data_IF_430957552488
#
_entry.id   IF_430957552488
#
_cell.length_a   1.000
_cell.length_b   1.000
_cell.length_c   1.000
_cell.angle_alpha   90.00
_cell.angle_beta   90.00
_cell.angle_gamma   90.00
#
_symmetry.space_group_name_H-M   'P 1'
#
loop_
_entity.id
_entity.type
_entity.pdbx_description
1 polymer ?
#
# COMPACT_ATOMS: atom_id res chain seq x y z
N UNK A 1 -48.67 -18.34 3.49
CA UNK A 1 -47.93 -17.73 3.66
C UNK A 1 -46.21 -18.01 3.64
N UNK A 2 -45.67 -17.40 2.43
CA UNK A 2 -44.33 -18.11 2.07
C UNK A 2 -43.30 -16.97 2.52
N UNK A 3 -42.77 -17.07 3.02
CA UNK A 3 -41.91 -16.51 3.63
C UNK A 3 -40.81 -15.74 2.35
N UNK A 4 -40.60 -14.57 2.13
CA UNK A 4 -39.91 -13.80 0.78
C UNK A 4 -38.55 -12.88 1.51
N UNK A 5 -38.29 -13.26 2.89
CA UNK A 5 -37.49 -12.81 3.48
C UNK A 5 -36.09 -12.36 3.39
N UNK A 6 -35.88 -14.21 2.41
CA UNK A 6 -34.39 -14.53 2.44
C UNK A 6 -33.45 -14.33 1.62
N UNK A 7 -33.94 -13.57 0.10
CA UNK A 7 -33.34 -13.60 -0.89
C UNK A 7 -32.55 -12.29 -0.58
N UNK A 8 -33.80 -11.27 -0.54
CA UNK A 8 -33.34 -9.75 -0.03
C UNK A 8 -32.22 -9.49 1.06
N UNK A 9 -31.80 -10.44 1.92
CA UNK A 9 -31.44 -10.03 3.08
C UNK A 9 -29.98 -10.97 2.62
N UNK A 10 -29.98 -11.80 1.32
CA UNK A 10 -28.41 -12.47 0.58
C UNK A 10 -28.04 -11.52 0.08
N UNK A 11 -28.94 -11.17 -0.98
CA UNK A 11 -28.37 -9.98 -1.84
C UNK A 11 -27.76 -8.59 -1.14
N UNK A 12 -28.40 -7.92 -0.11
CA UNK A 12 -28.40 -6.63 1.03
C UNK A 12 -26.45 -7.07 1.43
N UNK A 13 -26.39 -8.42 1.81
CA UNK A 13 -25.36 -9.12 2.38
C UNK A 13 -24.05 -9.01 1.46
N UNK A 14 -24.66 -9.93 0.02
CA UNK A 14 -23.22 -10.12 -0.96
C UNK A 14 -23.04 -8.66 -1.47
N UNK A 15 -24.20 -7.43 -1.59
CA UNK A 15 -23.57 -6.15 -2.25
C UNK A 15 -22.91 -5.49 -0.81
N UNK A 16 -22.76 -5.90 0.56
CA UNK A 16 -22.00 -5.14 1.09
C UNK A 16 -20.58 -5.65 1.49
N UNK A 17 -20.61 -7.17 1.25
CA UNK A 17 -19.48 -7.70 1.17
C UNK A 17 -18.74 -6.86 -0.10
N UNK A 18 -19.48 -7.24 -1.31
CA UNK A 18 -18.45 -6.10 -2.78
C UNK A 18 -18.02 -5.10 -2.11
N UNK A 19 -18.76 -4.03 -1.21
CA UNK A 19 -18.37 -2.71 -1.54
C UNK A 19 -17.42 -2.90 -0.63
N UNK A 20 -17.25 -3.42 1.07
CA UNK A 20 -16.30 -3.67 1.24
C UNK A 20 -14.98 -3.96 0.54
N UNK A 21 -15.14 -5.16 -0.04
CA UNK A 21 -13.95 -6.06 -0.60
C UNK A 21 -13.37 -4.70 -1.54
N UNK A 22 -14.06 -3.37 -2.33
CA UNK A 22 -14.01 -2.64 -3.50
C UNK A 22 -13.41 -1.76 -2.40
N UNK A 23 -13.81 -1.38 -1.18
CA UNK A 23 -13.23 -0.17 -0.36
C UNK A 23 -11.51 -1.21 0.00
N UNK A 24 -11.47 -1.95 0.45
CA UNK A 24 -10.29 -2.58 0.42
C UNK A 24 -9.16 -2.63 -0.57
N UNK A 25 -9.51 -3.04 -1.95
CA UNK A 25 -8.70 -2.80 -2.73
C UNK A 25 -8.12 -1.44 -3.31
N UNK A 26 -9.65 -0.76 -3.14
CA UNK A 26 -9.01 1.13 -3.36
C UNK A 26 -7.84 1.54 -2.07
N UNK A 27 -8.02 1.26 -0.69
CA UNK A 27 -6.82 1.46 -0.06
C UNK A 27 -5.46 0.26 0.04
N UNK A 28 -5.72 -0.91 -0.43
CA UNK A 28 -4.45 -0.86 -0.97
C UNK A 28 -3.85 -0.71 -2.04
N UNK A 29 -5.03 -0.29 -3.27
CA UNK A 29 -3.81 0.64 -4.16
C UNK A 29 -3.17 1.93 -3.92
N UNK A 30 -3.96 2.35 -3.85
CA UNK A 30 -3.11 3.94 -2.68
C UNK A 30 -1.82 3.52 -1.58
N UNK A 31 -2.15 2.42 -1.43
CA UNK A 31 -1.18 1.94 -0.34
C UNK A 31 0.20 1.90 -1.11
N UNK A 32 -0.08 0.97 -1.95
CA UNK A 32 1.35 0.19 -3.26
C UNK A 32 1.28 1.48 -3.66
N UNK A 33 0.52 2.57 -4.79
CA UNK A 33 0.93 3.50 -5.05
C UNK A 33 1.87 4.43 -4.07
N UNK A 34 1.67 4.86 -3.27
CA UNK A 34 2.32 5.55 -2.02
C UNK A 34 3.72 4.65 -1.91
N UNK A 35 3.93 3.41 -1.54
CA UNK A 35 4.90 2.79 -1.51
C UNK A 35 6.11 2.76 -2.80
N UNK A 36 5.05 2.58 -3.79
CA UNK A 36 5.97 2.84 -5.51
C UNK A 36 6.76 4.00 -5.48
N UNK A 37 6.35 5.10 -5.17
CA UNK A 37 6.57 6.42 -5.34
C UNK A 37 7.72 6.91 -4.24
N UNK A 38 7.48 6.14 -2.86
CA UNK A 38 8.52 6.44 -2.13
C UNK A 38 9.18 5.88 -2.56
N UNK A 39 9.76 4.71 -2.86
CA UNK A 39 11.17 3.70 -2.74
C UNK A 39 11.47 3.77 -4.31
N UNK A 40 10.98 4.25 -5.65
CA UNK A 40 11.23 4.37 -6.73
C UNK A 40 12.74 5.32 -6.55
N UNK A 41 13.04 6.41 -5.79
CA UNK A 41 14.33 7.03 -6.49
C UNK A 41 15.45 5.83 -5.81
N UNK A 42 15.21 5.08 -4.85
CA UNK A 42 16.40 4.46 -4.27
C UNK A 42 15.94 3.25 -4.89
N UNK A 43 15.24 2.75 -5.85
CA UNK A 43 15.57 1.63 -6.64
C UNK A 43 16.02 1.45 -7.99
N UNK A 44 16.40 2.57 -8.41
CA UNK A 44 17.41 2.86 -9.76
C UNK A 44 18.36 1.90 -10.14
N UNK A 45 18.40 1.74 -11.00
CA UNK A 45 19.35 0.32 -11.29
C UNK A 45 20.58 1.13 -11.17
N UNK A 46 20.93 1.84 -11.93
CA UNK A 46 21.94 2.77 -11.82
C UNK A 46 22.92 2.95 -10.69
N UNK A 47 21.94 3.11 -9.87
CA UNK A 47 22.79 2.86 -8.27
C UNK A 47 23.44 2.15 -8.21
N UNK A 48 24.71 2.51 -7.42
CA UNK A 48 25.99 1.98 -6.48
C UNK A 48 25.12 1.43 -5.44
N UNK A 49 25.45 0.36 -5.02
CA UNK A 49 24.88 -0.02 -3.05
C UNK A 49 25.46 0.85 -2.42
N UNK A 50 26.57 1.80 -2.22
CA UNK A 50 26.90 3.03 -1.06
C UNK A 50 25.59 4.02 -1.49
N UNK A 51 25.25 4.84 -2.75
CA UNK A 51 24.38 5.69 -3.24
C UNK A 51 22.96 5.16 -2.63
N UNK A 52 22.52 3.95 -2.84
CA UNK A 52 21.45 3.25 -2.70
C UNK A 52 21.41 3.73 -0.70
N UNK A 53 22.34 2.81 -0.56
CA UNK A 53 22.19 2.96 0.92
C UNK A 53 22.07 4.41 1.70
N UNK A 54 22.33 5.23 0.79
CA UNK A 54 22.50 6.60 1.48
C UNK A 54 21.08 7.20 1.18
N UNK A 55 20.51 7.19 -0.42
CA UNK A 55 18.98 7.57 -0.07
C UNK A 55 18.11 7.19 1.03
N UNK A 56 18.04 5.19 1.11
CA UNK A 56 17.32 4.79 2.11
C UNK A 56 17.39 5.44 3.55
N UNK A 57 18.65 5.71 4.00
CA UNK A 57 19.18 6.34 5.21
C UNK A 57 17.77 7.45 5.30
N UNK A 58 18.20 8.13 4.40
CA UNK A 58 17.45 10.07 4.45
C UNK A 58 16.08 9.71 4.26
N UNK A 59 15.58 8.59 3.25
CA UNK A 59 14.10 8.02 3.83
C UNK A 59 14.00 7.75 4.94
N UNK A 60 14.71 6.58 5.66
CA UNK A 60 13.87 6.17 6.81
C UNK A 60 14.44 7.32 8.06
N UNK A 61 15.01 8.68 7.84
CA UNK A 61 15.29 9.46 8.85
C UNK A 61 13.99 10.76 8.82
N UNK A 62 13.52 11.19 7.68
CA UNK A 62 12.46 11.50 7.20
C UNK A 62 10.91 11.28 7.30
N UNK A 63 9.95 12.45 7.98
CA UNK A 63 8.71 12.01 7.60
C UNK A 63 7.94 12.07 6.25
N UNK A 64 7.33 10.92 5.84
CA UNK A 64 6.14 11.63 4.70
C UNK A 64 4.76 11.59 4.63
N UNK A 65 4.33 12.35 3.83
CA UNK A 65 2.88 12.63 3.81
C UNK A 65 2.23 10.65 3.37
N UNK A 66 1.92 10.49 4.16
CA UNK A 66 1.14 9.08 3.95
C UNK A 66 -0.16 9.14 3.28
N UNK A 67 -0.31 7.52 2.63
CA UNK A 67 -1.69 7.96 1.23
C UNK A 67 -3.00 8.46 2.04
N UNK A 68 -3.18 8.23 2.90
CA UNK A 68 -4.15 9.16 4.10
C UNK A 68 -3.88 10.64 4.47
N UNK A 69 -3.15 11.05 3.85
CA UNK A 69 -2.61 12.63 4.32
C UNK A 69 -2.15 12.47 6.00
N UNK A 70 -2.25 11.19 6.77
CA UNK A 70 -1.29 11.60 8.28
C UNK A 70 0.53 11.41 8.23
N UNK A 71 1.31 11.64 8.73
CA UNK A 71 2.28 11.67 8.51
C UNK A 71 3.07 9.90 9.14
N UNK A 72 4.02 9.65 8.47
CA UNK A 72 4.66 7.99 8.88
C UNK A 72 5.71 8.19 8.44
N UNK A 73 6.65 7.18 9.17
CA UNK A 73 7.90 6.71 9.39
C UNK A 73 8.13 5.06 9.01
N UNK A 74 8.98 5.12 8.23
CA UNK A 74 9.25 3.83 7.77
C UNK A 74 10.99 3.55 8.33
N UNK A 75 11.11 2.36 8.88
CA UNK A 75 12.64 1.67 9.06
C UNK A 75 13.18 1.41 7.96
N UNK A 76 14.64 1.40 7.95
CA UNK A 76 16.04 1.25 6.52
C UNK A 76 14.89 -0.28 6.14
N UNK A 77 14.74 -1.32 7.23
CA UNK A 77 15.09 -2.44 6.89
C UNK A 77 13.38 -2.68 6.11
N UNK A 78 12.26 -1.76 6.46
CA UNK A 78 11.12 -2.11 5.68
C UNK A 78 11.26 -1.11 4.33
N UNK A 79 12.02 -0.21 4.35
CA UNK A 79 12.34 0.45 2.92
C UNK A 79 13.26 -0.72 2.23
N UNK A 80 14.12 -1.15 2.90
CA UNK A 80 15.28 -2.36 1.72
C UNK A 80 14.35 -3.84 1.40
N UNK A 81 13.77 -3.94 2.26
CA UNK A 81 12.51 -5.16 1.98
C UNK A 81 11.18 -4.83 0.93
N UNK A 82 10.72 -3.59 0.85
CA UNK A 82 10.02 -3.34 -0.66
C UNK A 82 11.03 -2.84 -1.62
N UNK A 83 12.33 -2.10 -1.53
CA UNK A 83 13.18 -2.31 -2.84
C UNK A 83 13.26 -3.44 -3.47
N UNK A 84 13.71 -4.78 -2.55
CA UNK A 84 14.36 -5.88 -3.20
C UNK A 84 13.15 -6.94 -3.65
N UNK A 85 11.94 -6.41 -2.83
CA UNK A 85 10.56 -7.46 -2.99
C UNK A 85 9.97 -7.28 -4.51
N UNK A 86 10.51 -5.97 -5.31
CA UNK A 86 9.81 -5.65 -6.33
C UNK A 86 10.10 -6.88 -7.25
N UNK A 87 8.99 -7.38 -7.91
CA UNK A 87 9.59 -8.52 -9.59
C UNK A 87 10.07 -7.83 -10.76
N UNK A 88 11.40 -8.49 -10.94
CA UNK A 88 11.92 -8.04 -12.16
C UNK A 88 11.28 -8.05 -13.33
#
# INVERSE_FOLDING_TARGET
MIATGGHDELEASMTEHERDSDRRAEVARDIALFRYALTRPAADPALSTKQRGALVRQLAATEHRGPFGRPVRYSRESLDRWIRAKPG
#
